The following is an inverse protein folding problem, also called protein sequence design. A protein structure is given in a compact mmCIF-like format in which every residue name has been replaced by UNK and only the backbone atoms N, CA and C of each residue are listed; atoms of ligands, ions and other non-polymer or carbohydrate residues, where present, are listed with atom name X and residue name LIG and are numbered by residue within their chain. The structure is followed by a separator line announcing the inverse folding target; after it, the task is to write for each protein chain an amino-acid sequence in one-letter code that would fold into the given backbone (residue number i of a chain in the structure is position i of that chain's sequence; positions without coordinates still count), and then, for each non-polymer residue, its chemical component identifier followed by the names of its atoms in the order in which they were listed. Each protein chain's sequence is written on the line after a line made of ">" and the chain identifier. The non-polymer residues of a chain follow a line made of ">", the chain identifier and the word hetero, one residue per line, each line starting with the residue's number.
data_IF_077818485783
#
_entry.id   IF_077818485783
#
_cell.length_a   1.000
_cell.length_b   1.000
_cell.length_c   1.000
_cell.angle_alpha   90.00
_cell.angle_beta   90.00
_cell.angle_gamma   90.00
#
_symmetry.space_group_name_H-M   'P 1'
#
loop_
_entity.id
_entity.type
_entity.pdbx_description
1 polymer ?
#
# COMPACT_ATOMS: atom_id res chain seq x y z
N UNK A 1 45.84 -3.49 46.83
CA UNK A 1 44.58 -4.16 46.46
C UNK A 1 43.65 -3.53 45.91
N UNK A 2 43.92 -2.79 44.59
CA UNK A 2 42.57 -2.45 43.91
C UNK A 2 41.40 -2.03 44.43
N UNK A 3 40.91 -0.79 44.68
CA UNK A 3 39.43 -1.05 45.14
C UNK A 3 38.43 -1.43 43.93
N UNK A 4 37.93 -2.55 44.27
CA UNK A 4 36.96 -3.18 42.90
C UNK A 4 35.91 -2.17 42.92
N UNK A 5 35.64 -1.68 44.15
CA UNK A 5 34.29 -0.70 44.45
C UNK A 5 34.15 0.93 43.15
N UNK A 6 35.56 1.11 43.08
CA UNK A 6 35.63 2.45 41.98
C UNK A 6 35.24 2.48 40.69
N UNK A 7 35.36 0.82 40.17
CA UNK A 7 35.24 0.31 38.93
C UNK A 7 33.75 -0.02 38.61
N UNK A 8 33.32 -0.37 39.55
CA UNK A 8 32.04 -1.00 38.85
C UNK A 8 30.82 -0.09 38.98
N UNK A 9 30.93 1.40 39.67
CA UNK A 9 30.30 2.54 39.76
C UNK A 9 29.99 3.45 38.20
N UNK A 10 31.18 3.68 37.15
CA UNK A 10 31.18 3.84 35.75
C UNK A 10 30.66 3.21 35.05
N UNK A 11 31.09 1.42 34.95
CA UNK A 11 30.34 0.67 34.26
C UNK A 11 28.90 0.38 34.09
N UNK A 12 28.15 0.58 35.22
CA UNK A 12 27.21 0.36 35.30
C UNK A 12 26.08 1.66 34.21
N UNK A 13 26.76 3.47 34.46
CA UNK A 13 26.18 4.14 34.11
C UNK A 13 26.36 4.48 32.49
N UNK A 14 27.63 3.81 32.35
CA UNK A 14 28.19 3.68 30.76
C UNK A 14 27.20 2.08 30.17
N UNK A 15 26.67 1.41 30.61
CA UNK A 15 25.62 0.27 30.27
C UNK A 15 24.47 0.88 30.15
N UNK A 16 24.18 1.64 30.97
CA UNK A 16 22.38 2.36 30.66
C UNK A 16 22.83 3.09 29.80
N UNK A 17 23.63 3.88 29.21
CA UNK A 17 23.37 4.39 27.92
C UNK A 17 23.66 4.18 26.63
N UNK A 18 24.03 3.09 26.58
CA UNK A 18 24.21 2.29 25.54
C UNK A 18 22.79 1.44 25.19
N UNK A 19 21.67 1.52 25.87
CA UNK A 19 20.19 0.90 25.67
C UNK A 19 19.54 1.67 25.40
N UNK A 20 19.91 3.15 24.73
CA UNK A 20 18.69 4.30 24.21
C UNK A 20 19.19 4.76 22.79
N UNK A 21 19.85 3.83 22.49
CA UNK A 21 19.66 3.99 20.95
C UNK A 21 18.51 3.23 20.33
N UNK A 22 17.31 3.50 21.15
CA UNK A 22 15.96 2.93 20.53
C UNK A 22 15.65 3.17 18.85
N UNK A 23 15.18 2.52 18.09
CA UNK A 23 15.44 2.48 16.77
C UNK A 23 14.11 3.63 16.56
N UNK A 24 14.22 4.85 16.16
CA UNK A 24 13.36 5.53 16.39
C UNK A 24 12.58 5.07 14.81
N UNK A 25 10.98 5.38 15.18
CA UNK A 25 10.21 4.60 14.46
C UNK A 25 9.94 6.01 13.34
N UNK A 26 9.91 5.41 12.34
CA UNK A 26 9.93 6.22 11.28
C UNK A 26 8.29 6.39 10.72
N UNK A 27 7.96 7.12 9.70
CA UNK A 27 6.57 6.66 8.93
C UNK A 27 6.94 7.18 7.49
N UNK A 28 6.32 6.08 6.80
CA UNK A 28 6.37 5.94 5.23
C UNK A 28 4.88 5.88 4.72
N UNK A 29 4.75 7.05 3.51
CA UNK A 29 3.15 7.52 2.98
C UNK A 29 3.66 6.66 1.76
N UNK A 30 3.07 5.69 1.08
CA UNK A 30 2.98 4.72 -0.09
C UNK A 30 1.45 5.34 -0.94
N UNK A 31 1.57 5.90 -1.85
CA UNK A 31 0.99 6.70 -3.02
C UNK A 31 0.76 5.59 -4.01
N UNK A 32 -0.75 5.19 -3.95
CA UNK A 32 -1.54 4.24 -5.07
C UNK A 32 -2.16 4.74 -6.14
N UNK A 33 -2.02 4.43 -7.13
CA UNK A 33 -2.81 5.03 -7.99
C UNK A 33 -2.98 4.26 -9.13
N UNK A 34 -4.54 3.56 -9.28
CA UNK A 34 -5.26 2.74 -10.44
C UNK A 34 -5.91 3.16 -11.61
N UNK A 35 -5.50 3.04 -12.56
CA UNK A 35 -6.47 3.73 -13.94
C UNK A 35 -6.82 2.09 -14.79
N UNK A 36 -8.11 2.55 -14.92
CA UNK A 36 -8.94 2.11 -15.92
C UNK A 36 -9.39 2.31 -17.44
N UNK A 37 -10.06 1.73 -18.04
CA UNK A 37 -10.77 2.12 -19.17
C UNK A 37 -12.08 2.80 -18.90
N UNK A 38 -12.74 3.01 -17.90
CA UNK A 38 -14.17 3.36 -17.29
C UNK A 38 -14.92 3.38 -18.53
N UNK A 39 -16.09 4.26 -18.27
CA UNK A 39 -16.98 4.40 -19.35
C UNK A 39 -18.73 4.27 -18.57
N UNK A 40 -19.62 4.39 -19.21
CA UNK A 40 -21.06 4.63 -18.91
C UNK A 40 -21.61 3.20 -18.45
N UNK A 41 -21.95 3.67 -17.20
CA UNK A 41 -22.38 2.61 -16.28
C UNK A 41 -23.32 1.28 -16.94
N UNK A 42 -24.36 1.25 -17.95
CA UNK A 42 -24.96 0.85 -18.55
C UNK A 42 -24.73 0.41 -19.92
N UNK A 43 -24.00 1.14 -20.55
CA UNK A 43 -23.45 1.17 -22.21
C UNK A 43 -22.12 -0.03 -21.76
N UNK A 44 -21.44 0.22 -20.85
CA UNK A 44 -19.95 -0.12 -21.04
C UNK A 44 -20.04 -1.45 -19.70
N UNK A 45 -21.06 -1.93 -19.91
CA UNK A 45 -21.36 -3.10 -18.45
C UNK A 45 -20.46 -4.29 -18.29
N UNK A 46 -19.79 -4.56 -17.69
CA UNK A 46 -19.39 -5.51 -17.61
C UNK A 46 -16.82 -5.29 -17.79
N UNK A 47 -17.21 -3.97 -18.03
CA UNK A 47 -15.71 -2.86 -17.97
C UNK A 47 -15.21 -3.21 -16.54
N UNK A 48 -13.97 -2.95 -16.20
CA UNK A 48 -13.43 -3.30 -15.15
C UNK A 48 -13.92 -1.59 -14.04
N UNK A 49 -13.50 -1.74 -13.19
CA UNK A 49 -13.73 -0.70 -12.43
C UNK A 49 -12.64 -0.23 -11.14
N UNK A 50 -11.63 0.87 -11.76
CA UNK A 50 -10.71 1.15 -10.81
C UNK A 50 -11.29 1.23 -9.42
N UNK A 51 -12.45 1.62 -8.98
CA UNK A 51 -12.67 2.09 -7.72
C UNK A 51 -12.41 0.44 -6.83
N UNK A 52 -13.05 0.19 -7.89
CA UNK A 52 -13.60 -1.84 -7.87
C UNK A 52 -12.08 -2.20 -7.17
N UNK A 53 -10.86 -1.86 -8.11
CA UNK A 53 -9.55 -2.42 -7.73
C UNK A 53 -9.08 -1.77 -6.57
N UNK A 54 -9.37 -0.78 -6.30
CA UNK A 54 -8.51 -0.15 -5.02
C UNK A 54 -9.16 -0.67 -3.93
N UNK A 55 -10.81 -0.74 -3.79
CA UNK A 55 -11.13 -1.41 -2.53
C UNK A 55 -10.73 -3.00 -2.62
N UNK A 56 -10.39 -3.64 -3.72
CA UNK A 56 -10.02 -5.19 -2.94
C UNK A 56 -8.40 -5.00 -3.07
N UNK A 57 -7.77 -3.93 -3.47
CA UNK A 57 -6.62 -3.82 -3.15
C UNK A 57 -6.41 -3.27 -0.76
N UNK A 58 -7.21 -2.71 -0.93
CA UNK A 58 -7.37 -2.20 0.47
C UNK A 58 -7.56 -3.47 1.39
N UNK A 59 -8.54 -3.95 1.29
CA UNK A 59 -9.05 -5.46 1.69
C UNK A 59 -7.42 -6.51 1.76
N UNK A 60 -7.36 -6.49 1.02
CA UNK A 60 -5.40 -7.34 1.15
C UNK A 60 -4.82 -7.03 1.80
N UNK A 61 -3.99 -5.23 1.87
CA UNK A 61 -3.53 -4.67 2.68
C UNK A 61 -3.92 -4.15 3.95
N UNK A 62 -4.95 -4.79 4.70
CA UNK A 62 -5.64 -4.56 5.62
C UNK A 62 -5.59 -6.37 6.24
N UNK A 63 -5.19 -7.10 5.58
CA UNK A 63 -4.45 -8.57 5.83
C UNK A 63 -3.16 -8.70 5.91
N UNK A 64 -2.93 -8.36 5.18
CA UNK A 64 -1.33 -8.40 5.11
C UNK A 64 -0.28 -7.29 5.96
N UNK A 65 -0.64 -5.79 6.20
CA UNK A 65 -0.24 -5.03 6.80
C UNK A 65 -0.98 -4.48 7.84
N UNK A 66 -1.59 -5.01 9.17
CA UNK A 66 -2.95 -5.09 9.73
C UNK A 66 -2.92 -3.31 10.38
N UNK A 67 -1.51 -2.94 10.61
CA UNK A 67 -1.69 -1.15 11.50
C UNK A 67 -1.20 -0.23 10.11
N UNK A 68 -1.20 -0.77 8.73
CA UNK A 68 -1.64 0.54 7.96
C UNK A 68 -2.65 1.58 7.71
N UNK A 69 -2.47 2.09 7.71
CA UNK A 69 -3.62 3.29 7.63
C UNK A 69 -3.91 3.90 6.15
N UNK A 70 -4.79 3.59 5.79
CA UNK A 70 -5.71 4.16 4.01
C UNK A 70 -6.10 5.74 4.58
N UNK A 71 -5.36 6.18 3.66
CA UNK A 71 -6.52 7.56 3.28
C UNK A 71 -6.50 7.93 2.33
N UNK A 72 -6.53 9.65 2.30
CA UNK A 72 -6.56 10.24 0.71
C UNK A 72 -7.59 8.98 -0.44
N UNK A 73 -8.40 8.34 0.00
CA UNK A 73 -9.32 7.80 -0.99
C UNK A 73 -10.07 8.73 -2.05
N UNK A 74 -9.66 8.77 -3.53
CA UNK A 74 -10.66 8.91 -4.27
C UNK A 74 -10.81 8.71 -5.47
N UNK A 75 -11.44 8.80 -6.20
CA UNK A 75 -11.82 7.69 -7.43
C UNK A 75 -13.19 8.07 -8.19
N UNK A 76 -13.39 7.87 -9.42
CA UNK A 76 -14.59 7.68 -10.27
C UNK A 76 -14.60 9.23 -10.91
N UNK A 77 -15.74 9.92 -11.71
CA UNK A 77 -16.39 11.21 -12.12
C UNK A 77 -17.75 11.46 -11.41
N UNK A 78 -18.56 10.18 -11.79
CA UNK A 78 -20.31 10.76 -11.96
C UNK A 78 -20.82 9.13 -10.84
N UNK A 79 -21.63 8.95 -10.49
CA UNK A 79 -22.50 8.07 -9.83
C UNK A 79 -22.87 7.21 -11.28
N UNK A 80 -23.09 7.51 -12.13
CA UNK A 80 -23.48 6.80 -13.37
C UNK A 80 -22.21 6.73 -14.41
N UNK A 81 -21.02 6.37 -13.91
CA UNK A 81 -19.73 6.11 -14.55
C UNK A 81 -19.14 5.03 -14.36
N UNK A 82 -18.31 3.81 -15.01
CA UNK A 82 -17.41 2.79 -14.52
C UNK A 82 -16.13 3.83 -14.07
N UNK A 83 -15.38 3.41 -13.44
CA UNK A 83 -14.36 4.61 -12.46
C UNK A 83 -13.37 4.12 -13.08
N UNK A 84 -12.96 5.24 -14.28
CA UNK A 84 -11.35 5.31 -14.65
C UNK A 84 -10.26 5.38 -14.07
N UNK A 85 -10.37 6.10 -12.90
CA UNK A 85 -9.55 5.87 -11.69
C UNK A 85 -9.76 5.77 -10.71
N UNK A 86 -8.59 5.69 -9.48
CA UNK A 86 -8.74 5.91 -8.19
C UNK A 86 -6.95 5.84 -7.45
N UNK A 87 -7.07 6.78 -6.50
CA UNK A 87 -6.22 6.97 -5.74
C UNK A 87 -6.02 6.68 -4.37
N UNK A 88 -5.45 6.15 -3.62
CA UNK A 88 -5.30 6.16 -2.14
C UNK A 88 -3.82 6.40 -1.92
N UNK A 89 -3.47 6.47 -0.36
CA UNK A 89 -2.90 6.96 0.30
C UNK A 89 -2.48 5.63 1.56
N UNK A 90 -1.15 5.16 1.95
CA UNK A 90 -0.92 3.88 2.49
C UNK A 90 0.15 4.62 3.63
N UNK A 91 -0.27 4.91 5.26
CA UNK A 91 0.82 4.90 5.74
C UNK A 91 0.94 4.08 6.55
N UNK A 92 2.54 4.24 6.76
CA UNK A 92 3.24 3.07 7.50
C UNK A 92 3.68 3.35 8.71
N UNK A 93 4.11 2.98 9.42
CA UNK A 93 5.34 3.53 10.36
C UNK A 93 6.01 1.81 10.97
N UNK A 94 7.15 2.37 11.37
CA UNK A 94 8.19 1.38 12.00
C UNK A 94 9.61 1.78 11.63
N UNK A 95 10.13 0.80 11.71
CA UNK A 95 11.58 1.36 11.65
C UNK A 95 12.03 0.62 10.26
N UNK A 96 13.37 1.39 9.13
CA UNK A 96 13.48 1.44 8.08
C UNK A 96 13.80 0.18 7.52
N UNK A 97 13.72 -1.17 8.04
CA UNK A 97 13.27 -2.57 7.45
C UNK A 97 11.96 -2.72 7.67
N UNK A 98 11.31 -2.57 8.91
CA UNK A 98 9.72 -2.57 8.71
C UNK A 98 9.19 -1.86 7.70
N UNK A 99 9.28 -0.66 7.64
CA UNK A 99 8.54 -0.01 6.65
C UNK A 99 9.10 -0.67 5.35
N UNK A 100 10.19 -0.49 4.44
CA UNK A 100 10.32 -1.68 3.45
C UNK A 100 9.79 -2.68 3.44
N UNK A 101 9.70 -3.89 4.67
CA UNK A 101 9.00 -4.73 3.89
C UNK A 101 7.33 -4.83 3.86
N UNK A 102 6.43 -3.81 4.64
CA UNK A 102 5.43 -3.34 4.95
C UNK A 102 5.14 -2.92 3.44
N UNK A 103 5.98 -1.93 2.72
CA UNK A 103 5.88 -1.43 1.37
C UNK A 103 5.96 -2.40 0.18
N UNK A 104 6.58 -3.14 0.65
CA UNK A 104 6.84 -4.49 -0.17
C UNK A 104 5.18 -5.60 -0.51
N UNK A 105 4.53 -5.37 0.79
CA UNK A 105 3.86 -6.01 1.31
C UNK A 105 2.49 -5.30 0.21
N UNK A 106 2.22 -4.07 0.83
CA UNK A 106 1.37 -3.04 0.28
C UNK A 106 1.76 -3.11 -1.42
N UNK A 107 2.56 -3.29 -2.00
CA UNK A 107 2.59 -3.87 -3.38
C UNK A 107 1.80 -4.64 -4.20
N UNK A 108 2.41 -5.63 -3.42
CA UNK A 108 1.93 -7.26 -3.71
C UNK A 108 0.27 -7.55 -3.70
N UNK A 109 -0.21 -6.64 -3.19
CA UNK A 109 -1.39 -6.51 -2.17
C UNK A 109 -2.26 -5.56 -3.22
N UNK A 110 -1.59 -4.78 -3.77
CA UNK A 110 -2.01 -3.64 -4.75
C UNK A 110 -2.25 -4.62 -6.34
N UNK A 111 -1.14 -5.28 -6.44
CA UNK A 111 -1.17 -5.97 -7.57
C UNK A 111 -1.99 -7.42 -7.72
N UNK A 112 -2.06 -7.61 -6.51
CA UNK A 112 -3.19 -8.81 -6.29
C UNK A 112 -5.09 -8.58 -6.75
N UNK A 113 -5.39 -7.22 -5.84
CA UNK A 113 -6.34 -6.42 -6.00
C UNK A 113 -6.94 -6.07 -7.31
N UNK A 114 -5.88 -5.54 -8.07
CA UNK A 114 -5.55 -5.16 -9.38
C UNK A 114 -6.33 -6.65 -10.66
N UNK A 115 -5.47 -7.47 -10.43
CA UNK A 115 -5.42 -8.91 -10.64
C UNK A 115 -7.03 -9.39 -10.72
N UNK A 116 -7.75 -9.46 -9.53
CA UNK A 116 -8.86 -9.58 -9.27
C UNK A 116 -10.16 -9.01 -9.91
N UNK A 117 -9.89 -7.76 -9.51
CA UNK A 117 -10.60 -7.06 -10.69
C UNK A 117 -10.70 -7.16 -12.10
N UNK A 118 -9.43 -7.44 -12.65
CA UNK A 118 -9.54 -8.21 -14.18
C UNK A 118 -9.79 -9.43 -14.21
N UNK A 119 -9.86 -10.20 -13.47
CA UNK A 119 -10.11 -11.63 -13.72
C UNK A 119 -11.53 -11.98 -13.18
N UNK A 120 -12.20 -10.68 -12.18
CA UNK A 120 -13.72 -10.89 -11.97
C UNK A 120 -14.40 -10.25 -13.18
N UNK A 121 -14.07 -9.82 -14.48
CA UNK A 121 -14.51 -8.66 -15.90
C UNK A 121 -13.97 -9.81 -16.64
N UNK A 122 -13.26 -11.25 -16.58
CA UNK A 122 -12.37 -11.93 -17.45
C UNK A 122 -11.55 -10.97 -18.47
N UNK A 123 -10.80 -10.39 -18.27
CA UNK A 123 -10.05 -9.39 -18.69
C UNK A 123 -8.75 -9.92 -18.42
N UNK A 124 -7.55 -9.71 -19.58
CA UNK A 124 -6.28 -10.31 -19.21
C UNK A 124 -5.32 -9.02 -18.95
N UNK A 125 -4.33 -8.72 -18.56
CA UNK A 125 -3.14 -8.02 -18.25
C UNK A 125 -2.78 -7.57 -19.64
N UNK A 126 -2.78 -6.46 -20.10
CA UNK A 126 -2.38 -5.80 -21.58
C UNK A 126 -3.63 -5.78 -22.56
N UNK A 127 -4.96 -6.39 -22.01
CA UNK A 127 -5.90 -6.88 -23.23
C UNK A 127 -6.05 -5.17 -23.55
N UNK A 128 -6.32 -5.67 -25.08
CA UNK A 128 -6.96 -3.94 -25.96
C UNK A 128 -8.59 -4.49 -26.52
N UNK A 129 -9.37 -3.41 -26.05
CA UNK A 129 -10.47 -3.84 -26.83
C UNK A 129 -11.11 -2.32 -27.62
N UNK A 130 -10.99 -2.22 -28.78
CA UNK A 130 -11.55 -1.36 -29.71
C UNK A 130 -10.03 -0.56 -29.62
N UNK A 131 -8.71 -0.67 -29.82
CA UNK A 131 -7.73 0.08 -30.06
C UNK A 131 -7.81 0.83 -28.53
N UNK A 132 -8.41 0.41 -27.42
CA UNK A 132 -8.06 1.13 -26.10
C UNK A 132 -7.80 -0.15 -24.88
N UNK A 133 -6.70 0.04 -23.99
CA UNK A 133 -6.56 -0.68 -22.70
C UNK A 133 -8.04 -1.32 -21.94
N UNK A 134 -8.24 -2.46 -22.06
CA UNK A 134 -9.41 -2.45 -21.49
C UNK A 134 -9.08 -2.80 -19.65
N UNK A 135 -8.00 -2.93 -19.21
CA UNK A 135 -7.17 -3.84 -18.06
C UNK A 135 -7.17 -2.73 -16.93
N UNK A 136 -6.80 -2.97 -16.04
CA UNK A 136 -6.33 -2.38 -14.71
C UNK A 136 -4.91 -2.39 -14.68
N UNK A 137 -4.36 -0.97 -14.33
CA UNK A 137 -3.17 -0.59 -14.74
C UNK A 137 -2.91 0.14 -13.30
N UNK A 138 -1.81 -0.19 -12.76
CA UNK A 138 -1.54 0.70 -11.37
C UNK A 138 -0.10 1.18 -11.56
N UNK A 139 0.22 1.98 -10.68
CA UNK A 139 1.67 2.56 -10.04
C UNK A 139 1.88 2.78 -8.36
N UNK A 140 3.14 2.56 -7.62
CA UNK A 140 2.77 3.01 -6.60
C UNK A 140 4.07 3.88 -6.45
N UNK A 141 3.81 5.17 -5.58
CA UNK A 141 5.28 6.13 -5.47
C UNK A 141 5.41 5.98 -3.94
#
# INVERSE_FOLDING_TARGET
>A
MKNIRKILRPAAALLLSLAAAGAMAGSQSVSVSIIGPGGHSNGDYGNVNAVHAAARSIMLIEKSVPDAVVTAVTGGNSVNSIAAYANFRVLLEGDDAALKAKADKVKAAVEEGCKAENAFRGVKTGEVRDGLAADIRWTIK
#
